data_IF_588786247258
#
_entry.id   IF_588786247258
#
_cell.length_a   1.000
_cell.length_b   1.000
_cell.length_c   1.000
_cell.angle_alpha   90.00
_cell.angle_beta   90.00
_cell.angle_gamma   90.00
#
_symmetry.space_group_name_H-M   'P 1'
#
loop_
_entity.id
_entity.type
_entity.pdbx_description
1 polymer ?
#
# COMPACT_ATOMS: atom_id res chain seq x y z
N UNK A 1 47.98 6.07 -40.65
CA UNK A 1 47.18 4.38 -40.03
C UNK A 1 46.53 4.97 -38.68
N UNK A 2 45.17 4.63 -38.61
CA UNK A 2 44.68 5.00 -37.29
C UNK A 2 45.15 4.11 -35.97
N UNK A 3 45.78 5.04 -35.15
CA UNK A 3 46.11 4.33 -33.79
C UNK A 3 44.96 3.27 -32.72
N UNK A 4 45.67 1.88 -33.14
CA UNK A 4 44.59 1.40 -32.78
C UNK A 4 44.20 0.79 -31.34
N UNK A 5 45.08 1.44 -30.77
CA UNK A 5 44.85 1.62 -28.81
C UNK A 5 43.96 2.58 -28.34
N UNK A 6 43.73 3.31 -29.83
CA UNK A 6 42.73 5.07 -29.02
C UNK A 6 41.30 4.04 -29.97
N UNK A 7 41.27 3.58 -30.48
CA UNK A 7 40.49 2.75 -31.34
C UNK A 7 39.27 2.02 -30.55
N UNK A 8 40.21 1.28 -29.82
CA UNK A 8 39.91 0.48 -28.56
C UNK A 8 39.25 1.36 -27.12
N UNK A 9 39.85 2.15 -27.19
CA UNK A 9 39.52 3.10 -25.38
C UNK A 9 38.04 3.58 -26.08
N UNK A 10 38.06 4.21 -27.37
CA UNK A 10 36.82 4.99 -27.88
C UNK A 10 35.45 3.36 -27.73
N UNK A 11 35.94 2.69 -27.75
CA UNK A 11 34.76 1.55 -27.93
C UNK A 11 34.61 0.85 -26.80
N UNK A 12 35.70 0.56 -25.15
CA UNK A 12 35.23 1.12 -23.97
C UNK A 12 34.56 2.23 -23.25
N UNK A 13 34.61 3.17 -24.18
CA UNK A 13 33.92 4.23 -23.86
C UNK A 13 32.71 4.50 -23.97
N UNK A 14 32.44 4.15 -25.61
CA UNK A 14 30.88 3.96 -25.87
C UNK A 14 30.91 2.36 -27.34
N UNK A 15 30.33 1.49 -27.03
CA UNK A 15 30.14 0.53 -28.52
C UNK A 15 29.86 1.09 -29.25
N UNK A 16 30.63 1.24 -30.97
CA UNK A 16 30.66 2.01 -31.87
C UNK A 16 31.40 2.85 -32.02
N UNK A 17 32.05 4.00 -31.42
CA UNK A 17 32.64 4.92 -31.54
C UNK A 17 34.03 4.43 -32.10
N UNK A 18 34.82 3.81 -31.47
CA UNK A 18 35.76 2.92 -32.17
C UNK A 18 35.78 2.44 -33.48
N UNK A 19 34.16 2.43 -34.00
CA UNK A 19 33.91 1.91 -35.37
C UNK A 19 33.89 2.92 -36.01
N UNK A 20 33.54 4.01 -35.72
CA UNK A 20 33.55 5.62 -36.08
C UNK A 20 34.87 5.80 -36.99
N UNK A 21 35.79 5.90 -35.32
CA UNK A 21 37.18 6.21 -35.62
C UNK A 21 37.65 5.43 -36.49
N UNK A 22 37.50 3.98 -36.52
CA UNK A 22 38.32 3.26 -37.61
C UNK A 22 37.32 3.73 -39.41
N UNK A 23 36.44 4.15 -39.06
CA UNK A 23 35.57 4.56 -40.73
C UNK A 23 34.58 3.33 -41.08
N UNK A 24 34.82 2.36 -40.33
CA UNK A 24 33.68 1.87 -39.67
C UNK A 24 31.97 2.17 -39.63
N UNK A 25 31.20 3.07 -40.60
CA UNK A 25 30.40 3.59 -40.20
C UNK A 25 28.78 2.98 -39.95
N UNK A 26 28.61 1.82 -41.03
CA UNK A 26 27.55 0.88 -40.47
C UNK A 26 27.23 0.39 -39.21
N UNK A 27 28.58 -0.30 -39.10
CA UNK A 27 29.04 -0.68 -37.48
C UNK A 27 28.60 0.24 -36.63
N UNK A 28 29.17 0.79 -36.74
CA UNK A 28 29.16 2.10 -35.39
C UNK A 28 27.74 2.67 -35.23
N UNK A 29 26.74 2.63 -36.24
CA UNK A 29 25.79 3.31 -36.51
C UNK A 29 25.17 2.05 -35.17
N UNK A 30 24.79 0.78 -35.93
CA UNK A 30 24.42 -0.51 -35.38
C UNK A 30 24.63 0.00 -33.66
N UNK A 31 26.06 -0.40 -33.70
CA UNK A 31 26.34 -0.38 -32.35
C UNK A 31 25.47 1.02 -31.30
N UNK A 32 26.26 2.02 -31.66
CA UNK A 32 25.41 3.05 -31.33
C UNK A 32 24.20 3.29 -31.02
N UNK A 33 23.42 2.98 -31.92
CA UNK A 33 21.68 2.58 -32.00
C UNK A 33 21.16 1.60 -30.78
N UNK A 34 21.88 0.88 -31.05
CA UNK A 34 21.95 -0.63 -30.26
C UNK A 34 21.60 -0.51 -28.56
N UNK A 35 23.27 -0.02 -28.22
CA UNK A 35 23.59 0.88 -27.04
C UNK A 35 22.71 1.71 -26.42
N UNK A 36 22.75 2.89 -27.04
CA UNK A 36 21.51 4.09 -26.54
C UNK A 36 20.00 3.54 -26.71
N UNK A 37 19.83 2.33 -27.05
CA UNK A 37 18.40 1.88 -26.91
C UNK A 37 18.23 1.02 -25.35
N UNK A 38 19.40 0.02 -25.30
CA UNK A 38 19.72 -0.42 -24.24
C UNK A 38 19.71 0.33 -22.79
N UNK A 39 20.47 1.46 -22.92
CA UNK A 39 20.41 3.04 -21.91
C UNK A 39 19.05 3.15 -21.67
N UNK A 40 18.24 3.87 -22.76
CA UNK A 40 17.23 4.25 -22.86
C UNK A 40 16.02 3.17 -22.11
N UNK A 41 16.03 1.83 -22.37
CA UNK A 41 15.33 0.86 -21.48
C UNK A 41 15.73 0.99 -19.77
N UNK A 42 16.92 1.17 -19.92
CA UNK A 42 17.53 1.19 -18.56
C UNK A 42 17.05 2.47 -17.61
N UNK A 43 17.17 3.35 -17.95
CA UNK A 43 17.22 5.00 -17.66
C UNK A 43 15.55 4.65 -17.56
N UNK A 44 14.70 4.27 -18.61
CA UNK A 44 13.10 4.92 -19.02
C UNK A 44 11.89 3.85 -18.05
N UNK A 45 12.54 2.76 -18.06
CA UNK A 45 11.37 1.61 -17.33
C UNK A 45 12.00 1.61 -16.07
N UNK A 46 12.95 1.38 -14.98
CA UNK A 46 13.68 2.01 -13.80
C UNK A 46 14.98 1.40 -13.38
N UNK A 47 15.33 1.91 -12.56
CA UNK A 47 16.75 1.44 -12.32
C UNK A 47 16.68 0.08 -11.21
N UNK A 48 16.25 -0.35 -11.00
CA UNK A 48 15.73 -1.66 -11.00
C UNK A 48 16.06 -2.97 -12.14
N UNK A 49 16.52 -2.60 -13.25
CA UNK A 49 17.63 -3.04 -14.08
C UNK A 49 19.14 -3.36 -13.58
N UNK A 50 19.57 -2.27 -13.11
CA UNK A 50 21.00 -2.67 -12.33
C UNK A 50 20.94 -3.44 -10.72
N UNK A 51 19.79 -3.68 -10.13
CA UNK A 51 20.19 -4.10 -9.11
C UNK A 51 20.30 -5.55 -9.39
N UNK A 52 21.46 -6.04 -8.71
CA UNK A 52 22.01 -7.30 -8.62
C UNK A 52 21.31 -8.79 -8.09
N UNK A 53 20.32 -8.36 -7.83
CA UNK A 53 19.05 -9.27 -7.02
C UNK A 53 17.90 -9.81 -7.98
N UNK A 54 17.81 -9.29 -9.11
CA UNK A 54 16.87 -9.09 -10.52
C UNK A 54 17.01 -10.19 -10.98
N UNK A 55 16.31 -11.36 -11.69
CA UNK A 55 16.47 -12.37 -13.11
C UNK A 55 16.73 -11.12 -14.45
N UNK A 56 15.77 -10.42 -14.31
CA UNK A 56 16.08 -9.38 -15.56
C UNK A 56 16.80 -8.51 -15.62
N UNK A 57 17.16 -8.12 -14.30
CA UNK A 57 18.94 -7.33 -14.30
C UNK A 57 19.84 -8.20 -15.18
N UNK A 58 20.27 -9.32 -14.49
CA UNK A 58 21.31 -10.46 -15.31
C UNK A 58 21.31 -10.67 -16.65
N UNK A 59 19.84 -10.48 -17.71
CA UNK A 59 19.64 -10.50 -18.71
C UNK A 59 20.38 -8.70 -19.59
N UNK A 60 19.98 -8.31 -19.04
CA UNK A 60 20.21 -6.79 -19.47
C UNK A 60 21.90 -6.37 -19.35
N UNK A 61 22.42 -7.20 -18.06
CA UNK A 61 23.79 -6.60 -17.83
C UNK A 61 24.59 -7.69 -18.84
N UNK A 62 24.02 -9.04 -18.63
CA UNK A 62 24.56 -9.94 -19.52
C UNK A 62 24.72 -9.69 -21.11
N UNK A 63 23.66 -8.86 -21.44
CA UNK A 63 23.55 -8.86 -22.84
C UNK A 63 24.29 -7.01 -22.83
N UNK A 64 25.12 -6.17 -22.30
CA UNK A 64 25.38 -5.21 -22.21
C UNK A 64 27.42 -5.64 -22.46
N UNK A 65 27.51 -6.78 -21.31
CA UNK A 65 29.06 -7.18 -21.22
C UNK A 65 29.00 -7.76 -22.98
N UNK A 66 28.02 -8.50 -23.04
CA UNK A 66 28.34 -8.87 -24.53
C UNK A 66 28.42 -8.19 -25.33
N UNK A 67 27.85 -7.17 -25.48
CA UNK A 67 27.72 -6.25 -26.47
C UNK A 67 29.03 -5.36 -26.53
N UNK A 68 29.89 -4.99 -25.71
CA UNK A 68 31.26 -4.41 -25.06
C UNK A 68 32.04 -5.38 -25.24
N UNK A 69 32.38 -6.54 -25.14
CA UNK A 69 33.31 -7.88 -25.35
C UNK A 69 33.27 -7.57 -26.96
N UNK A 70 32.08 -8.02 -27.53
CA UNK A 70 31.91 -8.37 -28.91
C UNK A 70 32.73 -6.93 -29.44
N UNK A 71 31.47 -5.70 -29.24
CA UNK A 71 32.60 -4.07 -30.36
C UNK A 71 33.80 -4.44 -30.24
N UNK A 72 34.30 -4.74 -28.36
CA UNK A 72 36.10 -4.49 -28.79
C UNK A 72 36.83 -5.72 -29.35
N UNK A 73 36.17 -6.46 -29.36
CA UNK A 73 37.09 -7.99 -30.59
C UNK A 73 36.60 -7.30 -32.17
N UNK A 74 35.11 -6.88 -32.33
CA UNK A 74 35.60 -6.83 -33.81
C UNK A 74 36.17 -4.93 -34.19
N UNK A 75 36.17 -4.24 -33.00
CA UNK A 75 37.27 -3.05 -33.29
C UNK A 75 38.44 -3.80 -33.40
N UNK A 76 39.36 -4.27 -32.25
CA UNK A 76 40.30 -5.45 -32.57
C UNK A 76 40.52 -6.08 -33.97
N UNK A 77 39.58 -6.42 -34.62
CA UNK A 77 40.19 -7.32 -35.36
C UNK A 77 40.01 -6.76 -36.67
N UNK A 78 39.24 -5.75 -37.00
CA UNK A 78 39.13 -4.85 -37.89
C UNK A 78 40.49 -3.73 -38.24
N UNK A 79 40.54 -3.63 -37.32
CA UNK A 79 41.78 -2.76 -36.84
C UNK A 79 43.09 -3.14 -37.33
N UNK A 80 43.02 -4.50 -37.45
CA UNK A 80 44.67 -5.35 -37.71
C UNK A 80 44.46 -5.77 -39.49
N UNK A 81 43.91 -5.44 -40.20
CA UNK A 81 44.03 -5.90 -41.79
C UNK A 81 42.91 -5.17 -42.98
N UNK A 82 43.76 -4.53 -43.32
CA UNK A 82 43.43 -4.13 -44.74
C UNK A 82 43.43 -5.63 -45.53
N UNK A 83 42.54 -6.23 -46.25
CA UNK A 83 42.50 -7.59 -47.62
C UNK A 83 41.48 -8.18 -46.91
N UNK A 84 40.04 -8.41 -47.07
CA UNK A 84 39.35 -9.05 -47.21
C UNK A 84 38.83 -10.37 -47.34
N UNK A 85 37.35 -10.62 -46.72
CA UNK A 85 36.85 -12.24 -47.00
C UNK A 85 36.63 -13.04 -46.04
N UNK A 86 36.88 -12.75 -44.92
CA UNK A 86 36.73 -13.15 -43.72
C UNK A 86 36.23 -12.57 -42.29
N UNK A 87 35.59 -11.48 -42.85
CA UNK A 87 35.03 -10.28 -41.76
C UNK A 87 33.28 -11.63 -41.36
N UNK A 88 33.23 -11.37 -40.03
CA UNK A 88 32.40 -12.38 -39.50
C UNK A 88 30.67 -11.48 -40.88
N UNK A 89 30.23 -12.68 -41.07
CA UNK A 89 29.36 -12.31 -42.05
C UNK A 89 27.77 -11.64 -41.69
N UNK A 90 27.67 -10.00 -42.31
CA UNK A 90 26.67 -9.37 -41.61
C UNK A 90 25.37 -10.28 -40.42
N UNK A 91 24.94 -11.41 -41.28
CA UNK A 91 23.92 -12.75 -41.49
C UNK A 91 24.14 -13.08 -39.82
N UNK A 92 25.18 -13.04 -39.47
CA UNK A 92 25.69 -13.97 -38.14
C UNK A 92 26.28 -13.12 -36.91
N UNK A 93 25.43 -11.36 -37.15
CA UNK A 93 25.86 -10.61 -36.29
C UNK A 93 24.20 -10.48 -36.13
N UNK A 94 23.42 -10.05 -37.36
CA UNK A 94 21.93 -9.73 -36.84
C UNK A 94 21.07 -10.56 -36.66
N UNK A 95 21.33 -12.03 -36.89
CA UNK A 95 20.22 -13.11 -36.37
C UNK A 95 20.81 -13.21 -34.94
N UNK A 96 21.64 -13.46 -34.81
CA UNK A 96 21.86 -13.47 -32.80
C UNK A 96 21.34 -11.64 -32.17
N UNK A 97 21.76 -10.90 -32.92
CA UNK A 97 21.39 -9.38 -31.70
C UNK A 97 19.85 -9.33 -32.50
N UNK A 98 19.26 -9.36 -33.21
CA UNK A 98 17.61 -9.75 -33.68
C UNK A 98 16.76 -11.10 -32.97
N UNK A 99 17.79 -11.58 -32.50
CA UNK A 99 17.10 -12.99 -31.31
C UNK A 99 16.69 -12.34 -29.76
N UNK A 100 18.02 -11.40 -29.79
CA UNK A 100 17.89 -10.94 -28.69
C UNK A 100 16.96 -10.19 -28.62
N UNK A 101 17.06 -8.68 -29.46
CA UNK A 101 15.72 -7.60 -29.36
C UNK A 101 14.59 -8.36 -29.38
N UNK A 102 14.59 -9.37 -30.62
CA UNK A 102 12.95 -10.20 -30.13
C UNK A 102 12.81 -10.73 -28.75
N UNK A 103 13.73 -11.00 -28.61
CA UNK A 103 13.13 -11.68 -26.53
C UNK A 103 12.82 -10.83 -26.03
N UNK A 104 13.75 -9.54 -26.24
CA UNK A 104 13.59 -8.05 -25.46
C UNK A 104 12.03 -7.69 -25.76
N UNK A 105 12.14 -7.58 -26.66
CA UNK A 105 10.56 -6.89 -27.23
C UNK A 105 9.71 -7.61 -27.02
N UNK A 106 9.32 -8.79 -27.02
CA UNK A 106 8.47 -10.02 -26.75
C UNK A 106 8.46 -9.75 -25.28
N UNK A 107 9.85 -9.97 -24.18
CA UNK A 107 9.41 -10.01 -22.82
C UNK A 107 9.03 -8.70 -22.14
N UNK A 108 9.22 -7.25 -22.99
CA UNK A 108 8.71 -6.11 -22.97
C UNK A 108 7.02 -5.85 -23.09
N UNK A 109 6.74 -6.66 -24.37
CA UNK A 109 5.67 -6.58 -24.65
C UNK A 109 4.77 -8.16 -23.91
N UNK A 110 5.12 -8.82 -23.21
CA UNK A 110 4.68 -9.65 -22.29
C UNK A 110 4.06 -9.08 -20.84
N UNK A 111 4.92 -7.59 -20.61
CA UNK A 111 4.87 -6.60 -19.55
C UNK A 111 3.93 -5.89 -19.70
N UNK A 112 3.82 -5.38 -21.25
CA UNK A 112 2.62 -4.55 -21.53
C UNK A 112 1.38 -5.43 -21.82
N UNK A 113 1.41 -6.26 -22.30
CA UNK A 113 0.31 -7.22 -22.38
C UNK A 113 -0.79 -7.95 -21.24
N UNK A 114 0.47 -8.11 -19.85
CA UNK A 114 0.07 -8.37 -18.67
C UNK A 114 -0.73 -7.88 -17.86
N UNK A 115 -0.61 -5.97 -18.42
CA UNK A 115 -1.45 -5.02 -17.61
C UNK A 115 -3.06 -4.61 -18.06
N UNK A 116 -2.62 -4.83 -19.44
CA UNK A 116 -3.76 -4.49 -20.16
C UNK A 116 -4.88 -6.10 -19.92
N UNK A 117 -4.29 -6.70 -19.64
CA UNK A 117 -5.26 -7.86 -20.02
C UNK A 117 -5.58 -8.04 -18.22
N UNK A 118 -5.08 -7.88 -17.36
CA UNK A 118 -5.34 -7.45 -16.05
C UNK A 118 -6.32 -6.16 -15.75
N UNK A 119 -5.81 -5.45 -16.43
CA UNK A 119 -6.98 -4.04 -15.88
C UNK A 119 -7.98 -4.86 -16.53
N UNK A 120 -8.58 -4.86 -17.97
CA UNK A 120 -10.19 -5.84 -18.45
C UNK A 120 -10.36 -6.68 -17.87
N UNK A 121 -9.62 -7.55 -16.77
CA UNK A 121 -10.46 -8.68 -16.18
C UNK A 121 -11.21 -7.75 -14.63
N UNK A 122 -10.20 -6.70 -14.21
CA UNK A 122 -10.37 -5.79 -13.32
C UNK A 122 -11.79 -5.36 -13.42
N UNK A 123 -11.92 -4.53 -14.42
CA UNK A 123 -12.53 -3.77 -15.51
C UNK A 123 -13.95 -4.29 -15.57
N UNK A 124 -13.83 -5.83 -15.95
CA UNK A 124 -15.16 -6.66 -16.50
C UNK A 124 -15.42 -7.23 -14.57
N UNK A 125 -14.59 -7.50 -13.66
CA UNK A 125 -15.48 -7.89 -12.31
C UNK A 125 -16.02 -6.97 -11.93
N UNK A 126 -15.56 -5.29 -11.46
CA UNK A 126 -16.11 -4.10 -11.48
C UNK A 126 -16.95 -4.10 -11.98
N UNK A 127 -17.67 -4.24 -13.47
CA UNK A 127 -18.79 -3.95 -13.99
C UNK A 127 -19.82 -4.96 -13.24
N UNK A 128 -19.44 -6.52 -13.26
CA UNK A 128 -20.49 -7.17 -12.83
C UNK A 128 -20.95 -7.55 -11.65
N UNK A 129 -19.99 -6.75 -10.69
CA UNK A 129 -20.16 -7.27 -9.16
C UNK A 129 -20.61 -6.07 -8.48
N UNK A 130 -20.18 -4.49 -9.06
CA UNK A 130 -20.32 -3.73 -8.55
C UNK A 130 -22.09 -3.44 -8.45
N UNK A 131 -23.18 -2.86 -7.38
CA UNK A 131 -24.51 -3.07 -7.59
C UNK A 131 -24.85 -1.53 -8.11
N UNK A 132 -24.37 -0.70 -7.48
CA UNK A 132 -24.14 0.89 -7.50
C UNK A 132 -24.28 1.64 -8.95
N UNK A 133 -25.10 1.97 -9.41
CA UNK A 133 -25.28 2.28 -10.80
C UNK A 133 -24.23 3.63 -10.19
N UNK A 134 -23.17 3.78 -11.17
CA UNK A 134 -22.62 5.10 -11.72
C UNK A 134 -22.72 6.07 -12.73
N UNK A 135 -23.14 7.34 -12.26
CA UNK A 135 -23.60 7.64 -13.62
C UNK A 135 -22.12 8.42 -14.60
N UNK A 136 -22.62 8.28 -15.47
CA UNK A 136 -22.61 8.58 -17.07
C UNK A 136 -21.09 9.96 -17.13
N UNK A 137 -22.12 10.94 -16.59
CA UNK A 137 -21.21 12.07 -16.40
C UNK A 137 -21.20 12.73 -14.78
N UNK A 138 -20.20 13.22 -14.41
CA UNK A 138 -20.20 13.73 -13.21
C UNK A 138 -20.89 15.27 -13.27
N UNK A 139 -21.15 15.73 -11.97
CA UNK A 139 -21.68 16.97 -11.26
C UNK A 139 -20.28 17.58 -11.50
N UNK A 140 -20.71 19.07 -11.53
CA UNK A 140 -19.58 20.21 -11.15
C UNK A 140 -19.14 20.22 -10.30
N UNK A 141 -19.79 19.87 -8.89
CA UNK A 141 -19.64 20.23 -7.82
C UNK A 141 -20.31 19.36 -6.64
N UNK A 142 -19.86 18.45 -5.78
CA UNK A 142 -20.05 17.37 -5.05
C UNK A 142 -19.24 17.32 -3.51
N UNK A 143 -20.24 17.68 -2.45
CA UNK A 143 -19.87 17.77 -0.93
C UNK A 143 -20.60 17.49 -0.21
N UNK A 144 -20.25 15.83 0.92
CA UNK A 144 -20.89 15.47 1.85
C UNK A 144 -20.27 16.76 3.27
N UNK A 145 -20.91 16.02 4.49
CA UNK A 145 -20.33 16.60 5.37
C UNK A 145 -19.91 15.74 6.09
N UNK A 146 -19.15 14.76 5.72
CA UNK A 146 -18.37 13.58 6.44
C UNK A 146 -17.94 13.67 7.83
N UNK A 147 -18.28 13.72 9.13
CA UNK A 147 -17.80 14.11 10.07
C UNK A 147 -16.39 12.98 10.41
N UNK A 148 -15.52 13.63 10.97
CA UNK A 148 -14.34 12.65 11.45
C UNK A 148 -14.41 12.64 13.32
N UNK A 149 -14.21 11.21 13.75
CA UNK A 149 -14.48 11.30 15.13
C UNK A 149 -12.15 11.47 15.62
N UNK A 150 -12.45 12.85 16.19
CA UNK A 150 -10.78 12.76 16.61
C UNK A 150 -10.49 11.79 17.85
N UNK A 151 -10.06 11.34 17.96
CA UNK A 151 -9.34 10.41 18.68
C UNK A 151 -7.81 10.78 19.12
N UNK A 152 -7.44 10.93 20.34
CA UNK A 152 -6.39 11.60 21.33
C UNK A 152 -5.03 10.95 20.47
N UNK A 153 -4.89 10.16 19.39
CA UNK A 153 -4.24 9.62 19.26
C UNK A 153 -3.58 9.18 18.06
N UNK A 154 -1.79 9.47 17.33
CA UNK A 154 -1.52 8.89 15.89
C UNK A 154 -1.84 7.98 15.79
N UNK A 155 -1.86 7.33 14.42
CA UNK A 155 -1.83 6.46 14.25
C UNK A 155 -3.10 5.70 13.66
N UNK A 156 -4.39 6.44 14.03
CA UNK A 156 -5.62 5.89 13.83
C UNK A 156 -6.38 6.40 12.52
N UNK A 157 -5.85 7.24 11.88
CA UNK A 157 -6.45 7.80 10.58
C UNK A 157 -7.40 6.48 9.74
N UNK A 158 -7.46 5.27 9.68
CA UNK A 158 -8.19 4.58 9.44
C UNK A 158 -9.37 4.61 9.99
N UNK A 159 -8.94 3.91 11.56
CA UNK A 159 -10.17 4.10 12.14
C UNK A 159 -11.04 5.49 12.62
N UNK A 160 -10.48 6.57 12.62
CA UNK A 160 -11.12 7.68 12.58
C UNK A 160 -11.89 8.11 11.43
N UNK A 161 -10.95 7.66 10.09
CA UNK A 161 -11.91 8.19 8.95
C UNK A 161 -12.89 7.20 8.74
N UNK A 162 -13.09 5.78 9.08
CA UNK A 162 -13.72 4.44 8.51
C UNK A 162 -15.27 5.04 9.42
N UNK A 163 -14.95 4.94 10.51
CA UNK A 163 -16.30 5.29 11.61
C UNK A 163 -17.23 7.00 11.53
N UNK A 164 -15.95 7.92 11.26
CA UNK A 164 -16.61 9.12 10.37
C UNK A 164 -17.76 8.70 9.13
N UNK A 165 -16.95 7.78 8.16
CA UNK A 165 -17.89 7.71 7.01
C UNK A 165 -19.00 6.97 7.72
N UNK A 166 -19.04 6.03 7.91
CA UNK A 166 -20.29 4.90 9.01
C UNK A 166 -21.13 5.96 9.84
N UNK A 167 -20.85 6.78 10.71
CA UNK A 167 -21.60 7.88 11.29
C UNK A 167 -22.37 8.79 10.03
N UNK A 168 -21.73 9.35 9.10
CA UNK A 168 -22.53 9.83 8.34
C UNK A 168 -23.55 8.56 7.45
N UNK A 169 -23.11 7.55 6.91
CA UNK A 169 -24.09 6.13 6.77
C UNK A 169 -25.34 6.04 7.14
N UNK A 170 -24.64 5.47 8.69
CA UNK A 170 -25.52 5.09 9.59
C UNK A 170 -25.59 5.69 10.71
N UNK A 171 -25.97 7.24 11.16
CA UNK A 171 -26.18 7.79 12.13
C UNK A 171 -26.62 7.22 13.61
N UNK A 172 -27.02 6.08 13.55
CA UNK A 172 -27.23 5.48 15.06
C UNK A 172 -26.05 4.51 15.18
N UNK A 173 -24.97 4.35 14.23
CA UNK A 173 -23.95 3.94 14.81
C UNK A 173 -22.42 4.55 15.33
N UNK A 174 -22.21 4.62 16.24
CA UNK A 174 -21.13 5.54 16.93
C UNK A 174 -19.30 4.83 16.82
N UNK A 175 -18.70 5.58 17.10
CA UNK A 175 -17.53 5.04 16.93
C UNK A 175 -17.02 3.90 18.02
N UNK A 176 -17.51 3.46 18.83
CA UNK A 176 -17.53 1.97 19.72
C UNK A 176 -18.20 1.49 19.42
N UNK A 177 -19.09 1.61 18.95
CA UNK A 177 -20.00 0.46 18.47
C UNK A 177 -19.38 -0.27 16.82
N UNK A 178 -19.01 0.98 15.96
CA UNK A 178 -17.94 0.79 14.83
C UNK A 178 -17.10 0.05 15.01
N UNK A 179 -16.03 -0.05 15.90
CA UNK A 179 -14.85 -0.80 16.72
C UNK A 179 -15.53 -2.09 16.75
N UNK A 180 -16.53 -2.64 17.57
CA UNK A 180 -16.94 -3.26 17.99
C UNK A 180 -17.31 -4.54 16.57
N UNK A 181 -17.86 -3.99 15.67
CA UNK A 181 -17.90 -4.65 13.90
C UNK A 181 -16.10 -4.99 13.71
N UNK A 182 -15.58 -3.84 14.03
CA UNK A 182 -14.03 -4.23 13.92
C UNK A 182 -13.18 -5.22 14.42
N UNK A 183 -14.01 -5.92 15.27
CA UNK A 183 -13.57 -7.01 16.27
C UNK A 183 -12.16 -6.54 17.19
N UNK A 184 -12.51 -5.58 18.13
CA UNK A 184 -11.32 -5.00 18.72
C UNK A 184 -10.00 -5.64 19.69
N UNK A 185 -10.55 -7.24 19.49
CA UNK A 185 -9.91 -8.47 20.22
C UNK A 185 -8.97 -9.27 19.37
N UNK A 186 -9.04 -8.80 18.29
CA UNK A 186 -8.90 -9.38 16.91
C UNK A 186 -7.35 -9.49 17.26
N UNK A 187 -6.32 -10.34 17.68
CA UNK A 187 -4.93 -10.13 17.81
C UNK A 187 -4.54 -11.68 16.71
N UNK A 188 -4.27 -11.70 15.56
CA UNK A 188 -3.11 -12.57 14.69
C UNK A 188 -1.93 -12.56 14.61
N UNK A 189 -1.38 -13.36 14.87
CA UNK A 189 0.20 -13.97 14.96
C UNK A 189 0.56 -14.27 13.68
N UNK A 190 1.36 -13.89 13.27
CA UNK A 190 2.68 -14.91 12.21
C UNK A 190 2.94 -15.64 11.33
N UNK A 191 1.35 -14.57 10.09
CA UNK A 191 1.39 -15.35 8.90
C UNK A 191 2.69 -14.75 8.08
N UNK A 192 3.30 -13.50 7.92
CA UNK A 192 4.12 -13.01 6.77
C UNK A 192 4.50 -11.40 7.37
N UNK A 193 5.30 -11.20 8.53
CA UNK A 193 5.68 -10.01 8.88
C UNK A 193 5.26 -8.70 8.16
N UNK A 194 3.97 -8.31 8.05
CA UNK A 194 2.76 -7.36 8.15
C UNK A 194 1.72 -6.93 8.11
N UNK A 195 1.29 -8.00 9.42
CA UNK A 195 0.30 -7.91 10.43
C UNK A 195 0.28 -7.28 11.18
N UNK A 196 -0.60 -5.82 11.27
CA UNK A 196 -0.93 -4.97 12.22
C UNK A 196 -2.15 -5.72 13.42
N UNK A 197 -1.26 -5.62 14.53
CA UNK A 197 -2.62 -5.71 15.96
C UNK A 197 -2.41 -4.56 16.05
N UNK A 198 -4.15 -3.97 15.47
CA UNK A 198 -4.58 -2.85 15.79
C UNK A 198 -5.67 -1.72 14.99
N UNK A 199 -6.17 -1.07 15.07
CA UNK A 199 -7.86 -0.95 15.06
C UNK A 199 -7.86 -0.31 13.28
N UNK A 200 -6.44 0.08 12.69
CA UNK A 200 -6.46 0.54 11.43
C UNK A 200 -7.04 -0.70 10.46
N UNK A 201 -6.16 -1.81 10.54
CA UNK A 201 -6.89 -3.11 9.90
C UNK A 201 -8.21 -3.76 9.97
N UNK A 202 -8.75 -3.47 11.29
CA UNK A 202 -9.98 -4.18 11.37
C UNK A 202 -10.88 -3.45 10.79
N UNK A 203 -11.22 -1.86 10.01
CA UNK A 203 -11.25 -1.32 9.72
C UNK A 203 -12.88 -2.26 8.52
N UNK A 204 -11.83 -3.20 7.79
CA UNK A 204 -12.32 -3.83 6.83
C UNK A 204 -13.17 -5.06 7.43
N UNK A 205 -12.72 -5.38 8.29
CA UNK A 205 -13.66 -6.22 9.11
C UNK A 205 -15.24 -5.25 9.55
N UNK A 206 -14.94 -4.13 10.23
CA UNK A 206 -16.05 -3.46 10.31
C UNK A 206 -17.06 -3.13 9.33
N UNK A 207 -16.67 -2.57 8.17
CA UNK A 207 -17.58 -2.70 6.94
C UNK A 207 -18.00 -4.04 6.75
N UNK A 208 -17.58 -4.75 6.87
CA UNK A 208 -17.52 -6.66 6.48
C UNK A 208 -18.90 -6.60 6.87
N UNK A 209 -18.68 -6.75 8.65
CA UNK A 209 -19.90 -6.79 9.58
C UNK A 209 -20.67 -6.28 9.63
N UNK A 210 -20.88 -4.78 8.74
CA UNK A 210 -21.90 -3.72 8.64
C UNK A 210 -22.72 -4.40 7.23
N UNK A 211 -22.46 -5.30 7.00
CA UNK A 211 -22.55 -5.69 5.20
C UNK A 211 -22.30 -5.02 4.45
N UNK A 212 -21.09 -4.07 4.22
CA UNK A 212 -20.51 -3.70 3.08
C UNK A 212 -19.59 -4.33 2.65
N UNK A 213 -19.41 -4.77 1.07
CA UNK A 213 -18.57 -5.16 0.38
C UNK A 213 -17.48 -4.35 -0.04
N UNK A 214 -16.36 -4.57 0.39
CA UNK A 214 -14.56 -3.63 0.21
C UNK A 214 -13.83 -3.97 -0.98
N UNK A 215 -13.76 -2.85 -1.66
CA UNK A 215 -13.01 -2.64 -2.85
C UNK A 215 -11.81 -1.75 -2.36
N UNK A 216 -11.05 -2.08 -3.37
CA UNK A 216 -9.61 -1.17 -3.45
C UNK A 216 -9.02 -0.90 -4.87
N UNK A 217 -9.35 0.49 -5.00
CA UNK A 217 -8.22 1.12 -6.26
C UNK A 217 -6.85 1.32 -6.16
N UNK A 218 -6.35 0.81 -7.38
CA UNK A 218 -4.18 1.92 -7.34
C UNK A 218 -4.57 2.02 -8.86
N UNK A 219 -3.25 2.58 -8.94
CA UNK A 219 -2.35 2.84 -10.05
C UNK A 219 -1.72 1.59 -10.80
N UNK A 220 -1.53 0.83 -9.66
CA UNK A 220 -0.48 -0.16 -9.13
C UNK A 220 -1.03 -1.83 -9.62
N UNK A 221 -0.34 -2.45 -10.71
CA UNK A 221 -1.40 -3.82 -11.13
C UNK A 221 -0.54 -4.80 -10.14
N UNK A 222 0.02 -4.62 -9.00
CA UNK A 222 0.58 -5.54 -8.36
C UNK A 222 -0.03 -5.34 -6.97
N UNK A 223 -1.37 -6.19 -6.29
CA UNK A 223 -1.77 -6.06 -5.67
C UNK A 223 -0.76 -7.01 -4.26
N UNK A 224 -1.51 -6.40 -3.50
CA UNK A 224 -0.71 -7.19 -2.28
C UNK A 224 -1.38 -8.70 -1.97
N UNK A 225 -0.68 -9.26 -1.23
CA UNK A 225 -0.90 -10.66 -0.69
C UNK A 225 -2.46 -10.13 0.13
N UNK A 226 -3.59 -11.12 -0.35
CA UNK A 226 -4.57 -11.37 0.48
C UNK A 226 -4.73 -10.86 2.53
N UNK A 227 -3.19 -11.57 2.97
CA UNK A 227 -3.00 -11.36 4.49
C UNK A 227 -2.60 -10.10 4.64
N UNK A 228 -2.27 -9.12 3.93
CA UNK A 228 -1.57 -8.24 4.05
C UNK A 228 -2.96 -7.04 4.22
N UNK A 229 -4.38 -7.38 3.35
CA UNK A 229 -5.40 -6.91 2.83
C UNK A 229 -6.64 -7.68 3.70
N UNK A 230 -6.78 -7.94 5.06
CA UNK A 230 -7.81 -8.75 5.60
C UNK A 230 -9.43 -8.52 5.55
N UNK A 231 -10.41 -9.33 4.86
CA UNK A 231 -11.16 -8.87 4.75
C UNK A 231 -11.98 -7.83 3.33
N UNK A 232 -10.78 -8.20 2.47
CA UNK A 232 -11.16 -7.61 1.21
C UNK A 232 -10.94 -9.01 -0.12
N UNK A 233 -11.67 -9.35 -1.17
CA UNK A 233 -11.34 -10.10 -1.66
C UNK A 233 -10.32 -10.12 -2.37
N UNK A 234 -9.77 -10.79 -3.10
CA UNK A 234 -8.33 -10.22 -3.95
C UNK A 234 -8.96 -9.96 -5.29
N UNK A 235 -10.19 -10.37 -6.26
CA UNK A 235 -10.96 -9.78 -6.77
C UNK A 235 -11.63 -8.66 -7.10
N UNK A 236 -11.74 -7.76 -5.83
CA UNK A 236 -12.11 -6.54 -5.51
C UNK A 236 -10.82 -5.62 -5.24
N UNK A 237 -9.65 -6.41 -5.65
CA UNK A 237 -8.54 -5.43 -6.35
C UNK A 237 -8.46 -4.72 -7.41
N UNK A 238 -8.67 -3.57 -7.52
CA UNK A 238 -9.31 -3.06 -8.76
C UNK A 238 -8.10 -2.37 -9.68
N UNK A 239 -7.47 -2.41 -10.32
CA UNK A 239 -6.08 -1.79 -11.16
C UNK A 239 -6.91 -0.59 -12.31
N UNK A 240 -6.50 0.63 -12.35
CA UNK A 240 -6.87 1.73 -12.92
C UNK A 240 -5.22 2.33 -13.97
N UNK A 241 -4.99 2.36 -14.85
CA UNK A 241 -4.29 3.02 -16.12
C UNK A 241 -3.52 3.99 -15.61
N UNK A 242 -3.98 4.91 -14.98
CA UNK A 242 -3.45 6.40 -14.77
C UNK A 242 -4.47 7.08 -13.98
N UNK A 243 -3.74 8.00 -13.01
CA UNK A 243 -4.45 8.52 -11.87
C UNK A 243 -5.71 9.31 -11.97
N UNK A 244 -6.03 9.28 -13.73
CA UNK A 244 -7.24 10.28 -13.86
C UNK A 244 -7.82 9.82 -14.36
N UNK A 245 -8.09 8.84 -14.93
CA UNK A 245 -8.89 7.53 -14.53
C UNK A 245 -9.23 6.64 -13.12
N UNK A 246 -8.52 6.69 -12.37
CA UNK A 246 -8.72 6.63 -11.02
C UNK A 246 -9.62 7.24 -10.32
N UNK A 247 -9.13 8.58 -10.48
CA UNK A 247 -9.85 9.88 -9.79
C UNK A 247 -11.17 10.62 -10.37
N UNK A 248 -11.73 10.30 -11.76
CA UNK A 248 -12.64 10.38 -12.53
C UNK A 248 -13.73 9.18 -11.81
N UNK A 249 -13.28 8.05 -11.41
CA UNK A 249 -14.12 7.07 -10.81
C UNK A 249 -14.42 7.43 -9.21
N UNK A 250 -13.19 7.95 -8.79
CA UNK A 250 -13.91 8.53 -7.44
C UNK A 250 -14.98 9.66 -7.28
N UNK A 251 -14.99 10.13 -8.60
CA UNK A 251 -15.61 11.27 -8.30
C UNK A 251 -17.35 10.67 -8.98
N UNK A 252 -17.08 9.76 -9.64
CA UNK A 252 -18.93 8.86 -10.02
C UNK A 252 -18.84 8.07 -8.30
N UNK A 253 -18.19 7.88 -8.04
CA UNK A 253 -18.51 7.08 -6.37
C UNK A 253 -19.03 8.56 -5.48
N UNK A 254 -18.58 9.45 -5.81
CA UNK A 254 -19.27 10.52 -4.88
C UNK A 254 -20.69 11.15 -5.54
N UNK A 255 -20.53 11.08 -6.84
CA UNK A 255 -21.92 11.62 -7.43
C UNK A 255 -23.05 10.76 -6.86
N UNK A 256 -22.21 9.21 -6.61
CA UNK A 256 -23.43 8.19 -6.14
C UNK A 256 -23.70 7.82 -4.74
N UNK A 257 -23.24 8.98 -4.19
CA UNK A 257 -22.66 9.13 -2.40
C UNK A 257 -22.36 7.85 -1.84
N UNK A 258 -21.56 7.40 -2.35
CA UNK A 258 -19.72 7.04 -2.02
C UNK A 258 -19.14 7.62 -1.89
N UNK A 259 -18.54 7.71 -0.57
CA UNK A 259 -17.44 8.27 0.19
C UNK A 259 -16.14 7.31 -0.02
N UNK A 260 -15.11 7.54 -0.67
CA UNK A 260 -13.93 7.12 -0.82
C UNK A 260 -13.06 7.65 0.40
N UNK A 261 -12.56 6.43 0.90
CA UNK A 261 -10.80 7.08 1.60
C UNK A 261 -9.80 7.16 0.43
N UNK A 262 -9.60 7.71 0.48
CA UNK A 262 -8.02 7.87 0.12
C UNK A 262 -6.63 8.29 0.81
N UNK A 263 -5.51 8.04 0.07
CA UNK A 263 -4.00 7.95 0.91
C UNK A 263 -3.34 9.21 0.24
N UNK A 264 -3.46 10.28 1.90
CA UNK A 264 -3.26 11.80 1.00
C UNK A 264 -2.18 12.11 2.39
N UNK A 265 -0.55 12.24 2.09
CA UNK A 265 -0.04 12.82 3.11
C UNK A 265 0.45 11.75 4.17
N UNK A 266 0.71 10.44 4.05
CA UNK A 266 0.86 9.63 5.01
C UNK A 266 -0.49 8.99 5.97
N UNK A 267 -1.57 9.61 5.51
CA UNK A 267 -2.75 9.55 6.36
C UNK A 267 -4.41 8.68 5.06
N UNK A 268 -4.99 7.98 6.19
CA UNK A 268 -6.08 7.62 4.94
C UNK A 268 -7.37 8.43 5.66
N UNK A 269 -7.76 9.17 4.46
CA UNK A 269 -8.71 10.40 4.53
C UNK A 269 -10.16 10.12 3.66
N UNK A 270 -11.20 10.48 4.15
CA UNK A 270 -12.29 10.92 3.41
C UNK A 270 -12.23 11.67 2.58
N UNK A 271 -12.19 11.20 1.02
CA UNK A 271 -12.62 12.33 -0.11
C UNK A 271 -14.09 12.76 0.20
N UNK A 272 -14.09 13.59 1.39
CA UNK A 272 -15.53 14.17 1.41
C UNK A 272 -16.54 14.90 -0.19
N UNK A 273 -15.44 15.45 -1.21
CA UNK A 273 -16.13 16.05 -1.95
C UNK A 273 -15.48 16.61 -3.16
N UNK A 274 -15.88 17.34 -4.08
CA UNK A 274 -14.48 17.46 -5.24
C UNK A 274 -15.31 18.72 -5.98
N UNK A 275 -14.77 20.25 -6.56
CA UNK A 275 -15.65 20.97 -7.04
C UNK A 275 -14.26 21.50 -8.79
N UNK A 276 -14.64 22.24 -9.49
CA UNK A 276 -13.73 22.85 -10.38
C UNK A 276 -12.61 23.25 -10.02
N UNK A 277 -12.10 23.47 -8.67
CA UNK A 277 -10.72 24.17 -8.16
C UNK A 277 -10.09 22.70 -7.26
N UNK A 278 -10.74 21.93 -6.74
CA UNK A 278 -9.99 21.10 -5.98
C UNK A 278 -11.04 19.99 -5.17
N UNK A 279 -10.55 19.14 -4.64
CA UNK A 279 -11.07 18.90 -3.40
C UNK A 279 -11.78 18.78 -1.79
N UNK A 280 -12.40 18.19 -1.06
CA UNK A 280 -12.49 18.43 0.35
C UNK A 280 -11.99 17.11 0.77
N UNK A 281 -11.29 17.38 1.96
CA UNK A 281 -11.13 16.00 2.61
C UNK A 281 -11.42 16.30 3.86
N UNK A 282 -12.33 14.92 4.36
CA UNK A 282 -12.41 14.87 6.29
C UNK A 282 -11.29 15.40 6.65
N UNK A 283 -11.25 15.41 8.40
CA UNK A 283 -10.55 16.20 8.56
C UNK A 283 -9.18 14.81 9.45
N UNK A 284 -8.31 15.04 8.70
CA UNK A 284 -6.88 14.25 9.17
C UNK A 284 -6.10 15.06 10.40
N UNK A 285 -6.78 16.57 10.73
CA UNK A 285 -5.80 17.35 10.64
C UNK A 285 -5.98 17.88 12.07
N UNK A 286 -5.62 16.91 13.00
CA UNK A 286 -5.20 17.80 14.36
C UNK A 286 -3.95 18.33 14.45
N UNK A 287 -4.36 19.65 14.45
CA UNK A 287 -3.36 20.47 15.36
C UNK A 287 -3.05 19.77 16.81
N UNK A 288 -1.91 19.56 17.38
CA UNK A 288 -1.66 18.88 18.67
C UNK A 288 -2.66 19.78 19.49
N UNK A 289 -3.18 20.78 19.24
CA UNK A 289 -3.94 21.37 20.81
C UNK A 289 -5.39 21.05 20.37
N UNK A 290 -5.60 19.95 19.63
CA UNK A 290 -7.11 19.38 19.32
C UNK A 290 -7.25 18.02 20.30
N UNK A 291 -6.48 17.46 20.86
CA UNK A 291 -6.28 16.03 21.71
C UNK A 291 -7.14 16.02 22.67
N UNK A 292 -8.32 15.58 22.73
CA UNK A 292 -9.20 16.11 24.27
C UNK A 292 -7.81 15.31 25.22
N UNK A 293 -7.58 16.04 26.74
CA UNK A 293 -7.21 15.40 27.63
C UNK A 293 -7.24 13.83 27.65
N UNK A 294 -8.73 13.19 27.94
CA UNK A 294 -9.36 12.53 28.33
C UNK A 294 -9.39 11.15 27.29
N UNK A 295 -8.88 10.15 27.46
CA UNK A 295 -8.64 9.18 26.14
C UNK A 295 -9.76 7.81 26.28
N UNK A 296 -10.72 7.94 26.88
CA UNK A 296 -12.37 7.78 27.02
C UNK A 296 -13.47 8.70 26.04
N UNK A 297 -12.61 9.89 25.85
CA UNK A 297 -13.58 10.43 24.62
C UNK A 297 -13.30 10.76 23.25
N UNK A 298 -13.95 10.58 22.55
CA UNK A 298 -13.98 10.63 21.15
C UNK A 298 -14.93 12.04 21.01
N UNK A 299 -14.22 12.60 19.83
CA UNK A 299 -15.12 14.17 19.83
C UNK A 299 -15.21 13.87 17.87
N UNK A 300 -16.63 14.39 17.87
CA UNK A 300 -16.66 14.58 16.94
C UNK A 300 -16.69 15.72 15.86
N UNK A 301 -15.89 15.79 15.14
CA UNK A 301 -15.62 17.29 14.47
C UNK A 301 -16.21 17.12 12.63
N UNK A 302 -16.84 18.70 12.76
CA UNK A 302 -17.68 17.94 11.34
C UNK A 302 -16.82 18.87 10.15
N UNK A 303 -15.53 19.26 10.57
CA UNK A 303 -14.87 20.09 9.60
C UNK A 303 -14.09 18.95 8.34
N UNK A 304 -14.31 20.18 6.92
CA UNK A 304 -13.72 19.72 6.00
C UNK A 304 -13.05 20.68 5.51
N UNK A 305 -11.34 20.02 4.91
CA UNK A 305 -10.38 21.77 4.56
C UNK A 305 -10.78 21.13 3.16
N UNK A 306 -9.68 22.01 2.11
CA UNK A 306 -9.76 21.60 1.17
C UNK A 306 -8.29 21.61 0.14
N UNK A 307 -8.19 20.72 -0.73
CA UNK A 307 -7.05 21.10 -1.31
C UNK A 307 -7.45 21.60 -2.82
N UNK A 308 -6.30 22.08 -3.44
CA UNK A 308 -6.43 22.43 -4.85
C UNK A 308 -5.97 21.51 -5.67
N UNK A 309 -6.34 20.95 -7.22
CA UNK A 309 -6.23 19.82 -7.69
C UNK A 309 -4.56 19.28 -7.75
N UNK A 310 -3.59 20.38 -8.09
CA UNK A 310 -2.34 20.16 -8.26
C UNK A 310 -2.13 19.14 -7.03
N UNK A 311 -2.25 20.01 -5.40
CA UNK A 311 -1.44 19.59 -4.29
C UNK A 311 -2.22 18.39 -3.97
N UNK A 312 -3.15 17.84 -4.10
CA UNK A 312 -3.97 16.61 -3.67
C UNK A 312 -3.02 15.22 -4.84
N UNK A 313 -2.78 15.41 -6.13
CA UNK A 313 -2.80 14.83 -6.99
C UNK A 313 -1.25 14.81 -6.39
N UNK A 314 -0.45 15.54 -6.42
CA UNK A 314 0.86 15.68 -5.37
C UNK A 314 1.53 14.44 -4.47
N UNK A 315 -0.27 15.16 -3.60
CA UNK A 315 0.50 14.44 -2.00
C UNK A 315 -0.46 13.16 -1.83
N UNK A 316 -1.12 12.73 -2.92
CA UNK A 316 -2.08 10.65 -3.26
C UNK A 316 -0.79 10.06 -3.04
N UNK A 317 -0.88 9.53 -2.23
CA UNK A 317 0.47 8.54 -1.86
C UNK A 317 0.32 6.99 -2.41
N UNK A 318 1.39 6.18 -2.38
CA UNK A 318 1.32 4.84 -2.54
C UNK A 318 1.05 4.07 -4.02
N UNK A 319 1.24 4.88 -5.01
CA UNK A 319 0.35 4.53 -6.00
C UNK A 319 -1.00 4.92 -6.12
N UNK A 320 -1.80 5.86 -5.57
CA UNK A 320 -2.87 6.50 -5.99
C UNK A 320 -4.01 5.92 -4.81
N UNK A 321 -3.76 4.85 -3.80
CA UNK A 321 -4.90 3.89 -3.30
C UNK A 321 -5.88 4.50 -2.60
N UNK A 322 -6.62 3.72 -3.08
CA UNK A 322 -8.77 4.38 -3.09
C UNK A 322 -9.16 2.92 -2.06
N UNK A 323 -10.10 3.30 -1.39
CA UNK A 323 -10.85 2.35 -0.59
C UNK A 323 -12.04 2.79 -0.63
N UNK A 324 -13.10 1.85 -1.28
CA UNK A 324 -14.60 2.04 -1.65
C UNK A 324 -15.15 1.34 -0.56
N UNK A 325 -16.96 1.03 -0.15
CA UNK A 325 -17.02 0.64 0.56
C UNK A 325 -18.86 0.12 -0.28
N UNK A 326 -19.82 -0.97 -0.58
CA UNK A 326 -20.82 -0.88 -1.34
C UNK A 326 -21.99 -1.82 -0.19
N UNK A 327 -23.14 -0.99 0.29
CA UNK A 327 -23.72 -1.62 1.22
C UNK A 327 -24.10 -2.97 0.29
N UNK A 328 -24.17 -3.92 0.66
CA UNK A 328 -24.28 -5.24 -0.36
C UNK A 328 -25.34 -6.25 0.76
N UNK A 329 -25.25 -5.74 1.83
CA UNK A 329 -26.24 -6.97 2.57
C UNK A 329 -26.22 -6.28 4.16
N UNK A 330 -26.74 -7.36 4.98
CA UNK A 330 -27.56 -6.51 6.23
C UNK A 330 -26.24 -6.07 7.43
N UNK A 331 -26.26 -5.59 8.66
CA UNK A 331 -25.51 -5.11 9.37
C UNK A 331 -25.48 -6.48 10.54
N UNK A 332 -24.31 -7.23 10.82
CA UNK A 332 -24.55 -8.47 11.68
C UNK A 332 -25.25 -7.92 12.89
N UNK A 333 -26.17 -8.67 13.74
CA UNK A 333 -26.81 -8.73 14.86
C UNK A 333 -25.83 -8.53 16.15
N UNK A 334 -25.91 -7.82 17.03
CA UNK A 334 -25.33 -8.07 18.30
C UNK A 334 -24.93 -9.42 18.77
N UNK A 335 -25.07 -10.26 18.61
CA UNK A 335 -25.50 -11.70 18.96
C UNK A 335 -24.62 -12.34 18.36
N UNK A 336 -24.49 -12.08 16.99
CA UNK A 336 -23.15 -12.96 16.22
C UNK A 336 -21.95 -12.04 16.54
N UNK A 337 -21.66 -10.83 16.37
CA UNK A 337 -20.68 -10.08 17.20
C UNK A 337 -20.30 -10.36 17.96
N UNK A 338 -20.97 -10.78 19.13
CA UNK A 338 -20.47 -10.96 20.55
C UNK A 338 -19.69 -12.36 20.44
N UNK A 339 -20.50 -13.24 19.88
CA UNK A 339 -19.50 -14.71 19.59
C UNK A 339 -18.46 -14.57 18.58
N UNK A 340 -18.38 -13.69 17.87
CA UNK A 340 -16.82 -13.47 17.06
C UNK A 340 -16.28 -12.97 18.06
N UNK A 341 -16.74 -11.70 18.92
CA UNK A 341 -15.48 -11.22 19.69
C UNK A 341 -15.22 -12.20 21.06
N UNK A 342 -16.27 -12.97 21.52
CA UNK A 342 -16.46 -13.80 22.67
C UNK A 342 -14.98 -14.99 21.78
N UNK A 343 -15.07 -15.71 20.86
CA UNK A 343 -13.71 -16.24 20.65
C UNK A 343 -12.24 -15.96 20.06
N UNK A 344 -12.29 -14.72 19.36
CA UNK A 344 -11.40 -13.46 19.65
C UNK A 344 -10.48 -13.51 20.93
N UNK A 345 -11.65 -13.10 22.24
CA UNK A 345 -10.74 -12.69 23.54
C UNK A 345 -10.24 -13.92 24.14
N UNK A 346 -10.93 -15.20 23.78
CA UNK A 346 -10.28 -16.84 24.22
C UNK A 346 -9.09 -16.78 23.05
N UNK A 347 -8.95 -16.38 22.01
CA UNK A 347 -7.82 -16.32 21.54
C UNK A 347 -6.50 -15.40 21.73
N UNK A 348 -6.78 -14.19 21.92
CA UNK A 348 -5.70 -13.42 22.48
C UNK A 348 -5.09 -13.59 22.91
N UNK A 349 -4.84 -14.00 24.13
CA UNK A 349 -3.59 -14.49 25.14
C UNK A 349 -2.71 -15.48 24.56
N UNK A 350 -3.21 -16.48 23.98
CA UNK A 350 -2.28 -17.51 23.12
C UNK A 350 -1.59 -16.50 22.21
N UNK A 351 -2.48 -15.64 21.51
CA UNK A 351 -1.91 -14.90 20.20
C UNK A 351 -0.51 -13.90 20.76
N UNK A 352 -0.91 -12.87 21.86
CA UNK A 352 -0.15 -11.75 22.65
C UNK A 352 1.09 -13.15 22.49
N UNK A 353 0.97 -14.02 23.61
CA UNK A 353 2.32 -14.81 23.50
C UNK A 353 2.88 -15.35 22.75
N UNK A 354 2.25 -15.40 21.22
CA UNK A 354 3.07 -15.94 19.87
C UNK A 354 4.02 -14.68 19.39
N UNK A 355 3.20 -13.70 19.72
CA UNK A 355 4.18 -11.94 19.16
C UNK A 355 5.09 -11.79 19.93
N UNK A 356 4.78 -11.78 21.37
CA UNK A 356 6.26 -11.65 22.01
C UNK A 356 6.66 -12.59 22.06
N UNK A 357 6.80 -13.77 21.45
CA UNK A 357 7.55 -15.06 21.38
C UNK A 357 8.59 -14.09 19.54
N UNK A 358 7.78 -14.11 18.68
CA UNK A 358 8.10 -13.56 17.21
C UNK A 358 8.66 -12.08 17.87
N UNK A 359 8.62 -11.16 18.42
CA UNK A 359 9.35 -10.59 18.73
C UNK A 359 10.86 -10.85 19.13
N UNK A 360 10.62 -11.40 20.05
CA UNK A 360 11.95 -11.56 20.77
C UNK A 360 13.18 -12.12 20.07
N UNK A 361 12.36 -13.49 19.22
CA UNK A 361 13.35 -14.18 17.96
C UNK A 361 13.06 -13.08 17.00
N UNK A 362 12.93 -11.87 16.31
CA UNK A 362 13.48 -11.27 15.19
C UNK A 362 14.35 -10.96 15.18
N UNK A 363 15.29 -10.42 14.42
CA UNK A 363 16.24 -9.74 14.04
C UNK A 363 16.54 -8.25 14.69
N UNK A 364 17.38 -7.96 15.32
CA UNK A 364 17.46 -6.58 16.06
C UNK A 364 17.54 -5.62 14.74
N UNK A 365 17.15 -6.31 13.61
CA UNK A 365 17.60 -4.76 12.33
C UNK A 365 15.41 -4.44 12.30
N UNK A 366 14.53 -5.87 12.85
CA UNK A 366 13.19 -6.15 12.94
C UNK A 366 12.48 -4.11 12.67
N UNK A 367 12.59 -3.62 11.63
CA UNK A 367 11.39 -2.68 11.58
C UNK A 367 9.97 -2.99 11.84
N UNK A 368 9.89 -2.43 13.39
CA UNK A 368 8.84 -2.91 13.61
C UNK A 368 7.56 -1.73 12.94
N UNK A 369 8.20 -0.75 12.45
CA UNK A 369 6.40 0.47 11.61
C UNK A 369 6.33 -0.65 10.12
N UNK A 370 7.29 -1.66 9.96
CA UNK A 370 6.84 -2.91 8.41
C UNK A 370 6.20 -4.15 8.69
N UNK A 371 6.36 -4.23 10.25
CA UNK A 371 5.99 -5.26 10.53
C UNK A 371 4.75 -5.66 12.18
N UNK A 372 4.32 -4.40 12.33
CA UNK A 372 3.62 -3.97 13.17
C UNK A 372 3.12 -2.38 12.99
N UNK A 373 1.74 -2.12 12.57
CA UNK A 373 1.93 -0.22 12.74
C UNK A 373 1.51 -0.29 14.50
N UNK A 374 2.65 0.63 15.26
CA UNK A 374 2.41 0.86 16.59
C UNK A 374 0.97 1.78 16.59
N UNK A 375 0.43 1.59 17.57
CA UNK A 375 -0.58 1.97 18.37
C UNK A 375 -0.94 1.53 19.82
N UNK A 376 -0.41 2.09 20.61
CA UNK A 376 -1.19 1.53 22.13
C UNK A 376 -2.93 1.65 21.62
N UNK A 377 -3.66 0.26 21.80
CA UNK A 377 -4.97 0.00 21.14
C UNK A 377 -6.33 0.50 22.41
N UNK A 378 -5.71 1.62 22.61
CA UNK A 378 -6.83 2.02 23.52
C UNK A 378 -8.04 2.28 23.11
N UNK A 379 -8.46 2.74 21.90
CA UNK A 379 -10.04 2.72 21.17
C UNK A 379 -10.49 1.53 21.38
N UNK A 380 -9.78 0.07 21.21
CA UNK A 380 -10.17 -0.84 21.35
C UNK A 380 -10.72 -1.19 22.52
N UNK A 381 -9.94 -1.06 23.36
CA UNK A 381 -10.23 -1.54 25.31
C UNK A 381 -11.16 -0.13 25.66
N UNK A 382 -11.36 1.01 25.14
CA UNK A 382 -12.23 1.72 25.26
C UNK A 382 -13.56 1.31 24.66
N UNK A 383 -13.39 0.69 23.68
CA UNK A 383 -14.76 0.51 23.11
C UNK A 383 -15.47 -1.02 24.30
N UNK A 384 -15.09 -1.85 24.32
CA UNK A 384 -15.06 -3.01 25.23
C UNK A 384 -15.85 -2.26 26.60
N UNK A 385 -14.79 -1.20 27.45
CA UNK A 385 -15.64 -0.80 28.10
C UNK A 385 -16.83 -0.48 28.86
N UNK A 386 -16.98 0.59 27.45
CA UNK A 386 -18.34 0.83 27.00
C UNK A 386 -19.17 -0.34 27.23
N UNK A 387 -19.41 -1.08 25.91
CA UNK A 387 -19.88 -2.00 25.62
C UNK A 387 -20.15 -3.02 26.87
N UNK A 388 -19.47 -3.58 27.76
CA UNK A 388 -19.61 -4.13 29.15
C UNK A 388 -20.05 -3.34 30.32
N UNK A 389 -19.98 -2.12 30.02
CA UNK A 389 -20.81 -1.23 31.07
C UNK A 389 -21.72 -1.34 30.76
N UNK A 390 -22.41 -1.11 29.59
CA UNK A 390 -24.27 -1.34 29.03
C UNK A 390 -24.63 -2.54 28.78
N UNK A 391 -23.96 -3.22 29.08
CA UNK A 391 -24.70 -5.08 29.43
C UNK A 391 -24.52 -4.91 30.84
N UNK A 392 -24.19 -4.08 31.81
CA UNK A 392 -24.07 -4.36 33.31
C UNK A 392 -23.10 -5.08 33.37
N UNK A 393 -21.78 -5.64 32.76
CA UNK A 393 -21.08 -6.65 33.26
C UNK A 393 -19.25 -5.78 33.49
N UNK A 394 -19.65 -5.35 34.87
CA UNK A 394 -18.93 -3.90 35.20
C UNK A 394 -17.48 -4.47 35.71
N UNK A 395 -17.09 -6.09 36.06
CA UNK A 395 -16.53 -6.61 36.23
C UNK A 395 -15.35 -6.46 35.53
N UNK A 396 -15.66 -7.39 34.02
CA UNK A 396 -14.89 -7.23 32.58
C UNK A 396 -14.87 -5.82 32.30
N UNK A 397 -15.91 -4.69 32.08
CA UNK A 397 -15.64 -3.64 31.61
C UNK A 397 -14.57 -2.98 32.44
N UNK A 398 -14.68 -3.06 33.75
CA UNK A 398 -13.07 -2.80 34.58
C UNK A 398 -11.87 -2.92 33.93
N UNK A 399 -11.62 -4.54 33.95
CA UNK A 399 -10.76 -5.30 33.06
C UNK A 399 -10.60 -4.60 31.99
N UNK A 400 -11.52 -4.16 30.95
CA UNK A 400 -10.76 -3.60 29.79
C UNK A 400 -10.35 -1.87 29.78
N UNK A 401 -11.43 -1.27 30.96
CA UNK A 401 -10.51 -0.03 31.71
C UNK A 401 -9.07 0.12 31.95
N UNK A 402 -8.61 -1.00 32.71
CA UNK A 402 -7.44 -1.04 33.41
C UNK A 402 -6.17 -1.38 31.94
N UNK A 403 -6.92 -2.22 31.23
CA UNK A 403 -6.31 -2.81 29.68
C UNK A 403 -5.55 -1.01 28.98
N UNK A 404 -6.92 -0.52 28.69
CA UNK A 404 -6.85 1.05 28.44
C UNK A 404 -5.92 2.31 29.01
N UNK A 405 -6.27 1.70 30.13
CA UNK A 405 -4.71 2.85 31.43
C UNK A 405 -3.39 2.57 30.73
N UNK A 406 -3.28 1.16 30.81
CA UNK A 406 -1.74 0.60 30.20
C UNK A 406 -1.58 1.32 29.20
N UNK A 407 -2.05 1.15 27.86
CA UNK A 407 -2.36 1.33 26.52
C UNK A 407 -1.99 3.17 26.48
N UNK A 408 -2.71 3.98 27.59
CA UNK A 408 -3.08 5.24 27.34
C UNK A 408 -1.86 5.78 27.72
N UNK A 409 -0.92 5.44 29.08
CA UNK A 409 -0.18 5.52 30.04
C UNK A 409 1.08 5.38 29.17
N UNK A 410 1.30 4.15 28.73
CA UNK A 410 2.77 4.04 27.76
C UNK A 410 2.65 4.70 26.36
N UNK A 411 1.56 5.49 25.79
CA UNK A 411 1.83 6.12 25.24
C UNK A 411 1.85 7.47 25.58
N UNK A 412 1.08 8.36 26.59
CA UNK A 412 1.71 9.53 26.84
C UNK A 412 3.12 9.57 27.48
N UNK A 413 3.36 8.74 27.64
CA UNK A 413 5.37 8.52 27.70
C UNK A 413 6.17 8.78 26.37
N UNK A 414 5.64 8.72 25.44
CA UNK A 414 6.26 8.94 24.25
C UNK A 414 6.24 10.62 23.93
N UNK A 415 5.40 11.12 24.10
CA UNK A 415 5.22 12.73 23.99
C UNK A 415 4.14 12.60 22.79
N UNK A 416 4.27 14.00 22.19
CA UNK A 416 3.01 14.59 21.15
C UNK A 416 3.42 14.16 19.55
N UNK A 417 4.63 13.64 19.31
CA UNK A 417 5.17 13.23 18.05
C UNK A 417 6.11 12.33 18.54
N UNK A 418 5.57 10.57 19.07
CA UNK A 418 6.58 10.07 18.74
C UNK A 418 7.29 9.42 17.80
N UNK A 419 8.49 9.55 17.51
CA UNK A 419 9.59 8.69 16.61
C UNK A 419 9.22 7.21 16.57
N UNK A 420 8.89 7.17 15.14
CA UNK A 420 8.55 5.63 14.68
C UNK A 420 8.94 4.91 15.40
N UNK A 421 8.82 3.96 16.46
CA UNK A 421 9.25 3.30 17.13
C UNK A 421 9.86 2.24 16.66
N UNK A 422 11.45 2.02 16.66
CA UNK A 422 12.41 1.43 15.69
C UNK A 422 12.76 0.31 16.82
N UNK A 423 12.41 0.13 18.06
CA UNK A 423 13.00 -0.86 19.07
C UNK A 423 11.31 -2.05 19.22
N UNK A 424 11.79 -3.10 19.52
CA UNK A 424 11.00 -4.17 20.01
C UNK A 424 10.70 -4.27 21.53
N UNK A 425 11.42 -3.85 22.13
CA UNK A 425 11.73 -3.58 23.68
C UNK A 425 10.66 -3.41 23.80
N UNK A 426 10.00 -2.22 24.04
CA UNK A 426 8.65 -1.21 24.45
C UNK A 426 7.55 -2.24 23.79
N UNK A 427 7.39 -2.38 23.04
CA UNK A 427 6.40 -3.29 22.42
C UNK A 427 5.80 -4.51 23.41
N UNK A 428 7.34 -4.98 23.21
CA UNK A 428 7.44 -6.54 24.50
C UNK A 428 6.84 -6.33 25.67
N UNK A 429 7.50 -4.94 26.23
CA UNK A 429 7.12 -4.89 27.53
C UNK A 429 6.03 -4.68 27.80
N UNK A 430 5.23 -4.02 27.08
CA UNK A 430 3.54 -3.40 26.77
C UNK A 430 2.35 -4.60 26.34
N UNK A 431 3.46 -5.74 25.47
CA UNK A 431 2.38 -6.80 25.69
C UNK A 431 2.36 -7.81 26.64
N UNK A 432 3.77 -7.71 27.62
CA UNK A 432 3.57 -8.66 28.35
C UNK A 432 2.53 -7.93 29.75
N UNK A 433 3.09 -6.38 30.08
CA UNK A 433 2.24 -5.58 31.05
C UNK A 433 0.42 -6.39 30.68
N UNK A 434 0.09 -6.15 29.48
CA UNK A 434 -1.81 -6.55 29.31
C UNK A 434 -1.69 -7.61 29.37
N UNK A 435 -0.88 -8.65 28.85
CA UNK A 435 -1.04 -10.13 28.49
C UNK A 435 -1.32 -10.96 29.66
N UNK A 436 -1.57 -10.40 31.51
CA UNK A 436 -2.32 -10.73 31.95
C UNK A 436 -3.66 -10.69 32.74
N UNK A 437 -4.28 -9.54 31.84
CA UNK A 437 -5.16 -8.79 31.86
C UNK A 437 -5.78 -9.71 30.95
N UNK A 438 -5.70 -9.78 29.58
CA UNK A 438 -6.41 -10.34 28.72
C UNK A 438 -6.77 -11.98 29.11
N UNK A 439 -5.59 -12.38 29.36
CA UNK A 439 -5.89 -13.93 30.53
C UNK A 439 -7.31 -13.74 31.12
N UNK A 440 -6.94 -12.84 32.01
CA UNK A 440 -8.39 -12.38 33.19
C UNK A 440 -9.72 -12.08 32.11
N UNK A 441 -9.82 -11.30 30.98
CA UNK A 441 -10.90 -10.67 30.48
C UNK A 441 -11.42 -12.07 29.64
N UNK A 442 -11.07 -12.91 28.93
CA UNK A 442 -10.75 -13.81 28.37
C UNK A 442 -11.65 -14.79 29.06
N UNK A 443 -11.28 -15.12 30.45
CA UNK A 443 -12.32 -15.86 31.62
C UNK A 443 -13.87 -15.57 31.76
N UNK A 444 -13.72 -14.06 31.62
CA UNK A 444 -15.28 -13.63 32.23
C UNK A 444 -16.29 -12.84 31.00
N UNK A 445 -15.67 -13.70 29.39
CA UNK A 445 -16.77 -13.48 28.48
C UNK A 445 -17.73 -14.68 28.75
N UNK A 446 -17.75 -15.08 29.80
CA UNK A 446 -19.04 -16.54 29.77
C UNK A 446 -20.38 -15.94 29.52
#
# INVERSE_FOLDING_TARGET
MKNKKLALLLTIFYPGLGHLYIGSYSNAAVFIITISFLWFVVFYKSSTFLVFNNPRSYLVLGALVFIYLYALADVFFKARKVQAEKGLKFKNIVIPGLIVFLALALLAAKGVFKYELEYQKDQAHLAASFKTLLPEQVLDEVKYPVPSYLITTGGFCWLQTGSGIIHYLEPEIDLYEYVLYGQPILFTAGRNSSERYGPGMNNFYAFKNLGYEVYRGSTSPIHPPENVVPGIKFENLIYFKDVDEEFLFAKKLLNAGLIPIVHVNDSFIALAGYNNKGVWLGSPEVSHERFPKDFLGANLIEDTWFLAYEEFIGSWSDNHQMFWFEKTGQPKIEAELYVINKKNAVEAPANIKKTIEYLKNSDNNFNISRGYTYDYDTPSAVALYYYFQEKGNYQLAQKYLEIAKIFDEDREALGPNPPLTLSKEPLIILLEKVLPLYEQAALMWE
#
